data_IF_128691228884
#
_entry.id   IF_128691228884
#
_cell.length_a   1.000
_cell.length_b   1.000
_cell.length_c   1.000
_cell.angle_alpha   90.00
_cell.angle_beta   90.00
_cell.angle_gamma   90.00
#
_symmetry.space_group_name_H-M   'P 1'
#
loop_
_entity.id
_entity.type
_entity.pdbx_description
1 polymer ?
#
# COMPACT_ATOMS: atom_id res chain seq x y z
N UNK A 1 -4.56 0.69 14.51
CA UNK A 1 -4.42 -0.42 14.32
C UNK A 1 -5.34 -0.89 15.48
N UNK A 2 -5.38 -0.78 16.70
CA UNK A 2 -5.31 -0.93 18.26
C UNK A 2 -6.86 -1.29 18.60
N UNK A 3 -7.70 -0.34 17.89
CA UNK A 3 -9.45 -1.06 18.25
C UNK A 3 -9.72 -2.20 16.68
N UNK A 4 -8.89 -2.71 16.25
CA UNK A 4 -9.28 -3.67 15.39
C UNK A 4 -8.90 -4.80 15.78
N UNK A 5 -9.01 -5.84 15.39
CA UNK A 5 -9.88 -7.71 15.94
C UNK A 5 -7.93 -7.64 15.19
N UNK A 6 -7.71 -8.73 16.05
CA UNK A 6 -6.54 -9.72 15.83
C UNK A 6 -6.51 -10.83 14.20
N UNK A 7 -5.32 -10.03 13.09
CA UNK A 7 -5.33 -10.66 12.13
C UNK A 7 -6.50 -10.22 10.86
N UNK A 8 -6.97 -9.17 11.24
CA UNK A 8 -8.27 -8.43 10.54
C UNK A 8 -8.10 -7.43 9.05
N UNK A 9 -6.39 -7.09 9.47
CA UNK A 9 -6.48 -6.05 8.44
C UNK A 9 -5.19 -6.65 7.56
N UNK A 10 -5.50 -6.05 6.00
CA UNK A 10 -4.61 -6.24 5.50
C UNK A 10 -3.73 -5.00 5.06
N UNK A 11 -2.73 -5.10 5.07
CA UNK A 11 -1.16 -4.29 5.09
C UNK A 11 -1.19 -4.30 3.59
N UNK A 12 -0.94 -3.48 2.77
CA UNK A 12 -0.93 -2.96 1.54
C UNK A 12 0.49 -1.64 1.19
N UNK A 13 1.76 -2.24 0.72
CA UNK A 13 2.79 -1.42 0.63
C UNK A 13 3.78 -2.00 -0.34
N UNK A 14 3.89 -0.80 -1.47
CA UNK A 14 5.25 -1.33 -2.30
C UNK A 14 6.45 -0.68 -2.27
N UNK A 15 6.87 -0.45 -0.97
CA UNK A 15 8.03 0.27 -0.87
C UNK A 15 8.40 1.39 -1.10
N UNK A 16 9.76 1.75 -0.52
CA UNK A 16 10.32 3.07 -1.32
C UNK A 16 9.98 3.32 -2.44
N UNK A 17 10.38 2.45 -3.50
CA UNK A 17 10.75 2.94 -4.83
C UNK A 17 9.26 2.40 -5.50
N UNK A 18 9.10 1.58 -5.55
CA UNK A 18 7.54 0.85 -5.88
C UNK A 18 6.12 1.69 -6.08
N UNK A 19 5.70 2.04 -7.46
CA UNK A 19 5.09 2.34 -8.07
C UNK A 19 4.16 1.79 -8.70
N UNK A 20 2.85 2.15 -8.88
CA UNK A 20 2.02 1.38 -9.71
C UNK A 20 1.38 2.76 -10.89
N UNK A 21 1.07 1.93 -12.20
CA UNK A 21 0.17 2.69 -13.04
C UNK A 21 -1.19 2.96 -12.41
N UNK A 22 -1.40 4.48 -12.59
CA UNK A 22 -2.88 4.97 -12.36
C UNK A 22 -4.06 3.78 -12.48
N UNK A 23 -4.02 3.47 -14.01
CA UNK A 23 -5.02 2.16 -13.92
C UNK A 23 -4.65 1.05 -13.12
N UNK A 24 -3.99 0.69 -12.49
CA UNK A 24 -3.61 -0.37 -11.66
C UNK A 24 -3.72 -0.04 -10.28
N UNK A 25 -3.63 1.33 -10.07
CA UNK A 25 -3.95 1.88 -8.61
C UNK A 25 -5.66 1.88 -7.98
N UNK A 26 -6.32 2.22 -9.42
CA UNK A 26 -7.91 2.36 -9.62
C UNK A 26 -8.26 0.66 -9.45
N UNK A 27 -7.80 -0.26 -9.76
CA UNK A 27 -8.51 -1.65 -9.72
C UNK A 27 -7.84 -2.00 -8.78
N UNK A 28 -6.63 -1.78 -7.54
CA UNK A 28 -6.36 -2.02 -6.52
C UNK A 28 -7.31 -1.37 -6.04
N UNK A 29 -7.73 -0.17 -5.72
CA UNK A 29 -8.50 0.68 -5.21
C UNK A 29 -10.05 -0.24 -5.16
N UNK A 30 -10.56 -1.08 -6.04
CA UNK A 30 -11.74 -1.67 -6.22
C UNK A 30 -11.68 -2.66 -5.91
N UNK A 31 -10.58 -3.87 -5.87
CA UNK A 31 -10.23 -4.64 -5.16
C UNK A 31 -10.51 -4.81 -3.91
N UNK A 32 -9.82 -3.60 -3.30
CA UNK A 32 -10.05 -3.48 -2.03
C UNK A 32 -11.23 -3.24 -1.47
N UNK A 33 -11.97 -2.73 -1.67
CA UNK A 33 -13.33 -1.51 -1.29
C UNK A 33 -14.23 -2.47 -1.83
N UNK A 34 -14.12 -3.87 -2.54
CA UNK A 34 -14.88 -5.08 -3.09
C UNK A 34 -14.64 -6.14 -2.21
N UNK A 35 -13.93 -6.19 -1.98
CA UNK A 35 -13.15 -7.93 -0.86
C UNK A 35 -14.00 -7.73 0.19
N UNK A 36 -14.28 -6.31 0.87
CA UNK A 36 -15.03 -6.48 2.40
C UNK A 36 -13.62 -6.51 3.47
N UNK A 37 -12.39 -6.55 3.05
CA UNK A 37 -12.02 -6.31 3.86
C UNK A 37 -11.39 -5.57 4.74
N UNK A 38 -11.09 -5.23 5.81
CA UNK A 38 -10.33 -4.13 6.34
C UNK A 38 -8.90 -3.82 6.39
N UNK A 39 -8.32 -2.64 6.03
CA UNK A 39 -6.99 -2.37 4.93
C UNK A 39 -6.28 -0.90 5.34
N UNK A 40 -5.13 -0.98 5.55
CA UNK A 40 -3.94 0.07 6.00
C UNK A 40 -3.15 -0.15 4.36
N UNK A 41 -3.52 0.99 3.53
CA UNK A 41 -2.64 1.14 2.45
C UNK A 41 -1.75 2.76 2.12
N UNK A 42 -0.79 2.33 1.78
CA UNK A 42 0.41 3.01 1.76
C UNK A 42 0.23 3.72 0.17
N UNK A 43 -0.03 5.07 -0.19
CA UNK A 43 -0.42 5.50 -1.47
C UNK A 43 0.45 5.87 -1.84
N UNK A 44 1.08 5.98 -3.25
CA UNK A 44 2.31 7.04 -4.02
C UNK A 44 1.64 7.19 -5.38
N UNK A 45 1.73 8.62 -5.64
CA UNK A 45 1.64 8.74 -6.78
C UNK A 45 1.95 7.62 -7.82
N UNK A 46 1.30 7.93 -9.04
CA UNK A 46 1.46 6.87 -10.42
C UNK A 46 2.79 7.13 -11.26
N UNK A 47 2.96 6.50 -11.91
CA UNK A 47 4.33 6.27 -12.85
C UNK A 47 4.29 5.95 -14.46
N UNK A 48 3.18 7.09 -14.70
CA UNK A 48 2.44 6.77 -15.90
C UNK A 48 3.40 7.18 -17.29
N UNK A 49 4.40 7.72 -16.57
CA UNK A 49 5.39 8.02 -17.86
C UNK A 49 6.58 6.82 -17.82
N UNK A 50 6.45 6.11 -17.16
CA UNK A 50 7.53 4.70 -17.03
C UNK A 50 8.71 5.31 -16.51
N UNK A 51 9.19 6.53 -15.51
CA UNK A 51 10.46 6.73 -14.73
C UNK A 51 10.10 6.19 -13.78
N UNK A 52 10.54 5.20 -13.31
CA UNK A 52 10.14 4.31 -11.74
C UNK A 52 10.96 5.26 -10.92
N UNK A 53 10.46 6.69 -10.39
CA UNK A 53 10.84 7.59 -10.04
C UNK A 53 10.23 8.22 -8.72
N UNK A 54 9.83 7.21 -8.10
CA UNK A 54 9.25 7.73 -6.78
C UNK A 54 10.59 7.98 -5.82
N UNK A 55 11.81 7.51 -6.02
CA UNK A 55 12.91 8.64 -5.26
C UNK A 55 12.68 9.69 -5.67
N UNK A 56 12.81 10.22 -6.91
CA UNK A 56 12.98 11.52 -7.26
C UNK A 56 11.75 13.03 -7.38
N UNK A 57 10.44 12.13 -7.56
CA UNK A 57 9.26 13.03 -7.46
C UNK A 57 8.90 13.46 -5.80
N UNK A 58 10.12 14.03 -4.73
CA UNK A 58 10.30 15.56 -4.02
C UNK A 58 10.02 16.70 -5.09
N UNK A 59 8.81 16.87 -5.65
CA UNK A 59 8.57 17.67 -6.57
C UNK A 59 7.36 18.59 -6.28
N UNK A 60 7.92 19.21 -5.42
CA UNK A 60 6.90 20.44 -4.74
C UNK A 60 6.01 21.17 -5.86
N UNK A 61 5.80 20.86 -7.21
CA UNK A 61 5.06 21.56 -8.15
C UNK A 61 4.13 20.38 -9.00
N UNK A 62 3.91 19.04 -8.29
CA UNK A 62 2.76 18.27 -9.06
C UNK A 62 1.85 18.25 -7.87
N UNK A 63 0.70 19.32 -7.67
CA UNK A 63 -0.39 20.08 -6.84
C UNK A 63 -1.58 18.80 -6.81
N UNK A 64 -1.26 17.87 -7.01
CA UNK A 64 -2.49 16.90 -6.96
C UNK A 64 -1.62 15.85 -5.96
N UNK A 65 -2.04 15.37 -4.61
CA UNK A 65 -1.74 14.14 -3.84
C UNK A 65 -1.65 13.43 -4.30
N UNK A 66 -0.75 12.41 -3.69
CA UNK A 66 -1.38 10.80 -3.70
C UNK A 66 -2.95 10.30 -3.72
N UNK A 67 -3.27 10.97 -3.09
CA UNK A 67 -5.04 10.37 -2.98
C UNK A 67 -5.95 11.20 -3.80
N UNK A 68 -5.46 11.86 -4.88
CA UNK A 68 -6.21 12.17 -6.18
C UNK A 68 -6.26 11.43 -7.20
N UNK A 69 -5.36 10.33 -7.02
CA UNK A 69 -5.53 9.38 -8.34
C UNK A 69 -6.53 8.08 -8.03
N UNK A 70 -7.18 8.07 -6.57
CA UNK A 70 -8.05 7.39 -6.23
C UNK A 70 -9.27 7.19 -6.92
N UNK A 71 -10.08 6.34 -6.89
CA UNK A 71 -11.85 6.42 -7.83
C UNK A 71 -12.28 7.11 -6.58
N UNK A 72 -13.37 8.34 -7.37
CA UNK A 72 -14.34 9.82 -7.20
C UNK A 72 -14.69 8.89 -6.02
N UNK A 73 -14.76 9.49 -4.57
CA UNK A 73 -15.92 9.13 -3.38
C UNK A 73 -15.11 7.98 -2.69
N UNK A 74 -14.07 7.22 -3.16
CA UNK A 74 -13.22 5.99 -2.49
C UNK A 74 -13.41 6.16 -1.10
N UNK A 75 -12.48 7.23 -0.59
CA UNK A 75 -11.91 7.54 0.94
C UNK A 75 -13.45 7.36 1.68
N UNK A 76 -14.66 8.28 1.28
CA UNK A 76 -15.89 8.15 1.49
C UNK A 76 -16.01 6.85 1.52
N UNK A 77 -16.73 5.96 0.93
CA UNK A 77 -17.02 4.47 0.95
C UNK A 77 -16.70 3.33 1.60
N UNK A 78 -14.66 4.14 1.76
CA UNK A 78 -13.79 2.95 2.96
C UNK A 78 -14.02 3.71 4.39
N UNK A 79 -14.68 4.80 4.49
CA UNK A 79 -14.01 5.29 5.78
C UNK A 79 -13.92 4.55 7.02
N UNK A 80 -14.98 3.36 7.05
CA UNK A 80 -15.25 2.20 8.33
C UNK A 80 -14.21 1.08 7.83
N UNK A 81 -13.81 0.89 6.87
CA UNK A 81 -12.98 -0.34 6.18
C UNK A 81 -11.13 -0.36 6.00
N UNK A 82 -11.21 1.25 5.71
CA UNK A 82 -9.42 1.04 5.44
C UNK A 82 -9.15 2.63 5.66
N UNK A 83 -7.68 2.25 5.93
CA UNK A 83 -7.12 3.75 6.09
C UNK A 83 -6.12 3.59 5.12
N UNK A 84 -6.59 4.89 4.40
CA UNK A 84 -5.07 5.34 3.25
C UNK A 84 -3.97 6.37 3.47
N UNK A 85 -2.83 5.80 3.74
CA UNK A 85 -1.24 6.54 4.10
C UNK A 85 -1.05 7.16 2.84
N UNK A 86 -0.74 8.32 2.81
CA UNK A 86 -0.18 9.32 1.41
C UNK A 86 1.43 9.03 1.69
N UNK A 87 1.93 8.38 0.74
CA UNK A 87 3.38 7.90 0.95
C UNK A 87 4.27 7.31 1.41
N UNK A 88 3.77 7.41 2.89
CA UNK A 88 5.20 6.16 3.75
C UNK A 88 4.37 6.33 5.16
N UNK A 89 4.39 4.91 5.52
CA UNK A 89 4.08 4.60 6.83
C UNK A 89 5.04 4.12 7.74
N UNK A 90 4.87 3.93 9.02
CA UNK A 90 5.94 3.24 9.87
C UNK A 90 5.87 1.74 9.85
N UNK A 91 5.94 0.90 8.81
CA UNK A 91 6.01 -0.19 7.80
C UNK A 91 6.48 -1.36 9.33
N UNK A 92 7.73 -1.06 10.13
CA UNK A 92 7.70 -2.11 10.86
C UNK A 92 6.65 -2.29 12.31
N UNK A 93 6.46 -1.09 12.47
CA UNK A 93 5.20 -1.13 13.51
C UNK A 93 3.98 -2.01 13.01
N UNK A 94 3.70 -1.46 11.76
CA UNK A 94 2.24 -1.69 11.45
C UNK A 94 2.57 -3.64 11.74
N UNK A 95 3.40 -3.97 10.85
CA UNK A 95 3.62 -5.26 10.66
C UNK A 95 4.00 -6.07 12.23
N UNK A 96 4.40 -5.53 12.56
CA UNK A 96 4.50 -5.91 14.22
C UNK A 96 3.53 -5.86 14.82
N UNK A 97 2.27 -5.44 14.48
CA UNK A 97 0.90 -5.02 15.19
C UNK A 97 0.00 -6.58 14.90
N UNK A 98 -0.70 -7.24 16.36
CA UNK A 98 -1.39 -8.08 16.00
C UNK A 98 -2.83 -7.89 15.43
N UNK A 99 -2.77 -7.00 15.35
CA UNK A 99 -4.10 -6.69 13.70
C UNK A 99 -3.79 -7.04 12.24
N UNK A 100 -2.56 -7.09 12.48
CA UNK A 100 -2.31 -6.75 10.73
C UNK A 100 -2.56 -8.93 10.53
N UNK A 101 -3.16 -9.15 9.91
CA UNK A 101 -3.49 -10.73 9.16
C UNK A 101 -2.59 -10.46 7.88
N UNK A 102 -2.44 -10.06 6.85
CA UNK A 102 -1.72 -10.15 5.62
C UNK A 102 -0.77 -8.75 5.28
N UNK A 103 0.03 -8.88 3.93
CA UNK A 103 0.95 -7.68 3.58
C UNK A 103 0.92 -8.33 2.13
N UNK A 104 -0.28 -7.25 1.36
CA UNK A 104 0.42 -7.19 -0.05
C UNK A 104 1.55 -6.48 -0.47
N UNK A 105 2.54 -7.40 -0.55
CA UNK A 105 3.88 -6.65 -1.02
C UNK A 105 4.72 -6.79 -2.52
N UNK A 106 5.20 -5.59 -2.69
CA UNK A 106 6.20 -5.66 -3.76
C UNK A 106 7.69 -6.60 -3.18
N UNK A 107 7.67 -7.70 -2.57
CA UNK A 107 8.78 -8.73 -2.22
C UNK A 107 10.34 -7.96 -2.26
N UNK A 108 10.45 -6.58 -2.40
CA UNK A 108 12.00 -6.07 -1.66
C UNK A 108 12.42 -6.81 -0.82
N UNK A 109 13.21 -7.33 -0.62
CA UNK A 109 14.14 -7.94 0.67
C UNK A 109 14.39 -7.64 1.95
N UNK A 110 14.40 -6.31 2.17
CA UNK A 110 13.75 -5.88 3.76
C UNK A 110 12.53 -5.81 4.13
N UNK A 111 11.35 -5.68 3.50
CA UNK A 111 10.14 -5.85 3.64
C UNK A 111 9.79 -7.21 3.55
N UNK A 112 10.27 -8.18 2.63
CA UNK A 112 10.41 -9.98 2.92
C UNK A 112 10.75 -9.90 4.18
N UNK A 113 11.92 -9.70 5.03
CA UNK A 113 12.82 -9.84 6.52
C UNK A 113 11.13 -9.69 7.19
N UNK A 114 10.97 -8.10 7.12
CA UNK A 114 10.03 -7.69 7.97
C UNK A 114 8.55 -8.60 8.42
N UNK A 115 8.00 -9.10 6.79
CA UNK A 115 7.19 -9.96 7.05
C UNK A 115 7.25 -11.31 7.71
N UNK A 116 8.14 -11.77 7.68
CA UNK A 116 8.80 -13.30 7.95
C UNK A 116 9.29 -13.13 9.66
N UNK A 117 9.63 -12.02 10.40
CA UNK A 117 9.94 -11.59 11.51
C UNK A 117 8.55 -11.55 12.05
N UNK A 118 7.61 -10.80 11.57
CA UNK A 118 6.62 -10.51 11.66
C UNK A 118 5.58 -11.83 12.17
N UNK A 119 5.73 -12.83 11.46
CA UNK A 119 4.92 -14.16 11.09
C UNK A 119 3.67 -13.72 9.99
N UNK A 120 4.01 -12.83 9.14
CA UNK A 120 2.57 -12.35 8.36
C UNK A 120 2.94 -12.71 7.05
N UNK A 121 1.89 -13.35 6.64
CA UNK A 121 1.71 -14.07 5.33
C UNK A 121 1.67 -12.75 4.02
N UNK A 122 2.41 -12.91 2.93
CA UNK A 122 2.35 -12.61 1.91
C UNK A 122 1.16 -12.76 0.50
N UNK A 123 0.81 -11.40 -0.20
CA UNK A 123 0.42 -11.70 -1.31
C UNK A 123 1.31 -10.98 -2.13
N UNK A 124 2.37 -11.36 -3.41
CA UNK A 124 3.21 -10.95 -3.64
C UNK A 124 3.06 -10.10 -4.78
N UNK A 125 3.45 -9.25 -5.24
CA UNK A 125 3.33 -8.63 -6.40
C UNK A 125 4.89 -8.06 -6.64
N UNK A 126 5.54 -8.32 -7.50
CA UNK A 126 6.98 -7.86 -7.58
C UNK A 126 7.00 -6.80 -8.57
N UNK A 127 7.77 -5.73 -8.65
CA UNK A 127 7.81 -4.63 -9.38
C UNK A 127 9.08 -4.40 -10.03
N UNK A 128 9.80 -4.61 -9.47
CA UNK A 128 12.00 -4.26 -10.38
C UNK A 128 12.51 -5.36 -9.72
N UNK A 129 13.86 -4.86 -9.67
CA UNK A 129 15.42 -6.07 -9.32
C UNK A 129 15.18 -6.87 -9.51
N UNK A 130 15.51 -7.93 -8.06
CA UNK A 130 15.30 -9.21 -7.83
C UNK A 130 13.99 -9.72 -7.16
N UNK A 131 13.22 -8.99 -7.46
CA UNK A 131 11.41 -9.20 -6.95
C UNK A 131 11.04 -10.43 -7.39
N UNK A 132 10.91 -10.62 -8.29
CA UNK A 132 10.47 -11.73 -9.39
C UNK A 132 11.78 -13.15 -9.12
#
# INVERSE_FOLDING_TARGET
LDKQNQKSILYVSFGSGGTLLSEQIIELAWGLELSQHKFVWVVRPPSDNGTDSAYLNSNENDTGGPLEYLPKGFLTRTKDMGLVVPMWAQQVEILSHLSVGGFISHCGWNSTIESLTSGVPMIVWPLHAEQK
#
